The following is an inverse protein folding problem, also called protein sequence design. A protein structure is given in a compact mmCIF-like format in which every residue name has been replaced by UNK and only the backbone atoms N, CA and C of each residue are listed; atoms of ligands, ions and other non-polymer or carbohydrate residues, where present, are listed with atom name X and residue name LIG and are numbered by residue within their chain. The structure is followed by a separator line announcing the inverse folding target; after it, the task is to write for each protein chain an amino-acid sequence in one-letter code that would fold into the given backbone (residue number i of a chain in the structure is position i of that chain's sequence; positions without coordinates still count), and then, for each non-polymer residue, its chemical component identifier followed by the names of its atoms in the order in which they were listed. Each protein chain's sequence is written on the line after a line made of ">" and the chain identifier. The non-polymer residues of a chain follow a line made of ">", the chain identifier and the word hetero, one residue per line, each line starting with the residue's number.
data_IF_572407808791
#
_entry.id   IF_572407808791
#
_cell.length_a   1.000
_cell.length_b   1.000
_cell.length_c   1.000
_cell.angle_alpha   90.00
_cell.angle_beta   90.00
_cell.angle_gamma   90.00
#
_symmetry.space_group_name_H-M   'P 1'
#
loop_
_entity.id
_entity.type
_entity.pdbx_description
1 polymer ?
#
# COMPACT_ATOMS: atom_id res chain seq x y z
N UNK A 1 22.59 41.43 33.72
CA UNK A 1 22.49 40.58 32.30
C UNK A 1 22.05 39.26 33.16
N UNK A 2 20.78 38.58 32.36
CA UNK A 2 20.04 37.30 33.14
C UNK A 2 21.46 36.39 32.83
N UNK A 3 21.31 35.32 33.40
CA UNK A 3 22.00 34.13 33.33
C UNK A 3 21.61 33.44 32.37
N UNK A 4 22.52 32.94 31.30
CA UNK A 4 22.27 32.05 30.27
C UNK A 4 21.83 31.20 30.48
N UNK A 5 22.11 30.45 31.46
CA UNK A 5 21.23 28.91 31.98
C UNK A 5 20.39 29.35 32.47
N UNK A 6 19.95 30.34 33.00
CA UNK A 6 18.57 30.78 33.97
C UNK A 6 17.49 31.23 32.41
N UNK A 7 18.28 31.84 31.65
CA UNK A 7 17.02 32.02 30.58
C UNK A 7 16.56 30.75 29.66
N UNK A 8 17.58 30.11 29.53
CA UNK A 8 17.60 28.56 28.83
C UNK A 8 16.42 27.74 29.57
N UNK A 9 16.49 27.29 31.10
CA UNK A 9 15.38 27.25 31.79
C UNK A 9 13.92 27.61 31.71
N UNK A 10 13.98 28.76 31.52
CA UNK A 10 12.64 29.67 31.79
C UNK A 10 12.06 29.42 29.67
N UNK A 11 12.81 29.09 29.39
CA UNK A 11 12.92 28.52 27.73
C UNK A 11 12.14 27.44 27.98
N UNK A 12 12.55 26.79 28.36
CA UNK A 12 11.83 25.13 28.57
C UNK A 12 11.61 24.67 29.66
N UNK A 13 10.82 25.95 30.38
CA UNK A 13 9.42 25.31 31.60
C UNK A 13 8.44 24.83 30.51
N UNK A 14 8.01 25.69 29.74
CA UNK A 14 6.96 25.31 29.14
C UNK A 14 7.22 23.94 28.23
N UNK A 15 8.38 23.13 28.25
CA UNK A 15 8.52 22.07 27.22
C UNK A 15 7.94 20.51 28.71
N UNK A 16 8.15 21.17 29.53
CA UNK A 16 8.56 20.41 30.97
C UNK A 16 7.32 20.81 31.52
N UNK A 17 6.18 21.36 31.49
CA UNK A 17 4.72 21.70 32.03
C UNK A 17 3.60 21.14 30.69
N UNK A 18 3.88 21.12 29.72
CA UNK A 18 2.85 20.88 28.73
C UNK A 18 2.76 18.64 28.39
N UNK A 19 3.87 18.45 29.04
CA UNK A 19 4.17 17.43 28.87
C UNK A 19 3.52 16.59 29.90
N UNK A 20 2.91 15.03 29.87
CA UNK A 20 2.21 14.55 30.93
C UNK A 20 3.43 13.55 31.83
N UNK A 21 3.37 13.59 33.03
CA UNK A 21 4.05 12.62 33.76
C UNK A 21 3.15 11.26 33.94
N UNK A 22 3.96 10.12 34.07
CA UNK A 22 3.63 9.13 34.52
C UNK A 22 4.49 8.62 35.73
N UNK A 23 3.83 7.89 36.82
CA UNK A 23 4.93 7.80 37.67
C UNK A 23 6.23 8.77 38.30
N UNK A 24 6.19 10.22 38.13
CA UNK A 24 7.14 11.18 38.29
C UNK A 24 8.23 10.86 37.40
N UNK A 25 7.96 10.46 36.14
CA UNK A 25 8.60 10.51 34.76
C UNK A 25 7.89 10.92 33.63
N UNK A 26 8.36 11.88 33.65
CA UNK A 26 7.59 11.93 31.64
C UNK A 26 7.73 10.84 30.79
N UNK A 27 6.48 11.01 29.63
CA UNK A 27 6.39 10.02 29.04
C UNK A 27 7.57 10.04 27.61
N UNK A 28 7.74 10.87 27.65
CA UNK A 28 9.12 10.95 26.65
C UNK A 28 10.26 10.83 26.93
N UNK A 29 11.12 9.67 26.55
CA UNK A 29 12.70 9.60 27.05
C UNK A 29 13.49 10.82 26.81
N UNK A 30 13.42 11.47 25.80
CA UNK A 30 13.51 12.38 25.47
C UNK A 30 13.90 14.05 26.31
N UNK A 31 12.19 14.61 26.63
CA UNK A 31 11.69 15.39 27.09
C UNK A 31 12.52 15.15 28.62
N UNK A 32 12.63 13.69 29.42
CA UNK A 32 13.04 13.39 29.96
C UNK A 32 15.03 13.49 30.46
N UNK A 33 15.37 13.19 29.30
CA UNK A 33 17.06 13.33 29.28
C UNK A 33 17.09 14.38 29.23
N UNK A 34 16.28 15.96 28.91
CA UNK A 34 16.40 16.79 28.91
C UNK A 34 16.25 17.24 30.39
N UNK A 35 15.38 17.11 31.07
CA UNK A 35 15.03 17.64 32.04
C UNK A 35 16.54 16.82 33.47
N UNK A 36 16.77 15.53 33.01
CA UNK A 36 18.28 15.23 34.03
C UNK A 36 19.00 16.08 33.28
N UNK A 37 19.51 16.45 32.05
CA UNK A 37 20.61 17.07 31.78
C UNK A 37 20.60 18.76 32.34
N UNK A 38 19.59 19.27 32.32
CA UNK A 38 19.45 20.46 33.02
C UNK A 38 19.60 21.07 34.72
N UNK A 39 19.32 19.67 35.65
CA UNK A 39 18.88 19.40 36.83
C UNK A 39 20.69 19.18 36.95
N UNK A 40 21.68 18.68 35.75
CA UNK A 40 22.92 17.90 36.66
C UNK A 40 24.22 18.76 35.33
N UNK A 41 23.16 20.02 35.02
CA UNK A 41 23.96 21.33 34.28
C UNK A 41 24.82 21.63 35.46
N UNK A 42 26.42 21.76 35.23
CA UNK A 42 27.65 22.35 35.51
C UNK A 42 28.18 23.45 35.15
N UNK A 43 28.26 24.37 35.75
CA UNK A 43 28.87 25.75 34.93
C UNK A 43 30.36 25.98 34.10
N UNK A 44 30.57 24.40 35.31
CA UNK A 44 32.38 24.79 35.53
C UNK A 44 33.01 23.50 34.34
N UNK A 45 32.31 22.88 34.15
CA UNK A 45 32.69 21.57 32.96
C UNK A 45 31.86 21.58 31.94
N UNK A 46 32.97 21.34 30.72
CA UNK A 46 32.32 21.68 29.44
C UNK A 46 31.51 20.02 28.84
N UNK A 47 31.70 19.42 29.82
CA UNK A 47 30.84 17.94 29.50
C UNK A 47 29.75 18.06 29.77
N UNK A 48 29.32 18.82 31.19
CA UNK A 48 27.55 19.24 31.24
C UNK A 48 27.05 19.97 30.11
N UNK A 49 27.60 21.07 29.73
CA UNK A 49 27.13 21.60 28.33
C UNK A 49 26.95 21.17 27.03
N UNK A 50 28.24 20.10 27.06
CA UNK A 50 27.99 19.01 25.32
C UNK A 50 26.64 18.30 25.95
N UNK A 51 26.65 17.36 27.35
CA UNK A 51 25.24 16.49 27.48
C UNK A 51 24.08 17.48 27.47
N UNK A 52 23.93 18.61 28.00
CA UNK A 52 22.38 19.36 27.97
C UNK A 52 22.26 19.50 26.40
N UNK A 53 22.86 20.00 25.34
CA UNK A 53 23.56 19.91 24.03
C UNK A 53 23.05 19.08 23.34
N UNK A 54 23.60 17.84 23.44
CA UNK A 54 22.96 16.50 23.01
C UNK A 54 21.24 16.02 23.56
N UNK A 55 20.87 16.55 24.72
CA UNK A 55 19.42 16.30 25.49
C UNK A 55 18.44 17.32 24.14
N UNK A 56 18.98 18.51 24.11
CA UNK A 56 18.32 19.13 23.53
C UNK A 56 17.96 19.04 22.35
N UNK A 57 19.22 18.29 21.68
CA UNK A 57 18.75 17.93 20.24
C UNK A 57 17.73 16.79 20.07
N UNK A 58 18.27 15.76 20.83
CA UNK A 58 16.55 15.20 21.33
C UNK A 58 15.60 15.23 21.54
N UNK A 59 15.23 16.07 21.99
CA UNK A 59 14.06 17.07 22.23
C UNK A 59 13.10 17.79 21.59
N UNK A 60 13.83 18.22 20.29
CA UNK A 60 13.55 18.92 19.35
C UNK A 60 12.35 18.89 19.09
N UNK A 61 11.81 17.45 18.11
CA UNK A 61 10.53 17.13 17.69
C UNK A 61 9.61 17.36 19.08
N UNK A 62 9.93 17.39 20.08
CA UNK A 62 8.73 17.88 20.95
C UNK A 62 8.71 19.18 21.20
N UNK A 63 9.94 20.12 21.36
CA UNK A 63 9.94 21.33 21.30
C UNK A 63 8.96 22.28 20.24
N UNK A 64 8.97 21.77 18.87
CA UNK A 64 8.53 21.85 17.68
C UNK A 64 7.03 22.10 17.89
N UNK A 65 6.26 20.19 18.22
CA UNK A 65 5.15 20.03 18.74
C UNK A 65 4.54 20.92 19.90
N UNK A 66 4.87 21.08 20.73
CA UNK A 66 4.81 22.37 22.15
C UNK A 66 5.00 24.00 21.82
N UNK A 67 5.34 24.32 20.20
CA UNK A 67 5.27 25.83 19.84
C UNK A 67 6.04 26.81 20.60
N UNK A 68 6.75 25.95 21.39
CA UNK A 68 7.86 26.34 22.23
C UNK A 68 8.85 27.45 21.64
N UNK A 69 9.18 29.07 22.18
CA UNK A 69 10.01 29.99 21.04
C UNK A 69 11.10 29.77 21.66
N UNK A 70 11.62 28.90 19.89
CA UNK A 70 13.32 28.06 19.89
C UNK A 70 14.28 29.31 19.98
N UNK A 71 13.74 30.44 19.06
CA UNK A 71 14.88 31.54 19.02
C UNK A 71 15.74 32.01 20.74
N UNK A 72 14.65 31.91 21.25
CA UNK A 72 15.09 31.97 22.99
C UNK A 72 16.17 31.14 23.73
N UNK A 73 15.88 30.18 22.83
CA UNK A 73 16.72 28.63 23.64
C UNK A 73 18.21 28.41 22.62
N UNK A 74 17.94 29.17 21.53
CA UNK A 74 18.62 29.17 20.60
C UNK A 74 20.22 30.34 21.02
N UNK A 75 20.07 31.60 21.35
CA UNK A 75 20.28 32.59 21.55
C UNK A 75 21.30 32.26 23.22
N UNK A 76 20.27 31.50 24.17
CA UNK A 76 20.59 31.20 25.28
C UNK A 76 21.98 30.54 24.77
N UNK A 77 21.46 28.91 24.42
CA UNK A 77 22.79 28.05 23.48
C UNK A 77 23.53 28.96 23.09
N UNK A 78 23.77 29.39 22.41
CA UNK A 78 24.92 30.26 21.75
C UNK A 78 25.68 30.90 22.76
N UNK A 79 25.22 31.94 23.65
CA UNK A 79 25.95 32.44 24.86
C UNK A 79 26.47 31.29 25.74
N UNK A 80 25.46 30.16 26.27
CA UNK A 80 26.45 29.42 26.66
C UNK A 80 27.52 28.76 26.15
N UNK A 81 27.60 28.26 24.55
CA UNK A 81 28.72 27.43 24.36
C UNK A 81 30.18 28.64 23.99
N UNK A 82 29.46 29.89 24.07
CA UNK A 82 30.89 30.82 24.03
C UNK A 82 31.38 30.87 25.65
N UNK A 83 30.16 30.90 26.47
CA UNK A 83 30.87 30.99 27.89
C UNK A 83 31.71 29.76 28.32
N UNK A 84 31.31 28.65 27.33
CA UNK A 84 32.13 26.83 27.25
C UNK A 84 33.47 26.90 26.61
N UNK A 85 33.87 28.55 25.76
CA UNK A 85 34.71 28.46 25.05
C UNK A 85 34.64 27.23 23.63
N UNK A 86 33.48 26.73 23.23
CA UNK A 86 32.92 25.76 22.68
C UNK A 86 32.48 26.28 20.67
N UNK A 87 33.07 25.97 20.16
CA UNK A 87 32.76 26.39 18.70
C UNK A 87 31.31 26.98 18.40
N UNK A 88 30.94 27.23 17.57
CA UNK A 88 29.77 27.73 17.24
C UNK A 88 28.85 26.56 16.74
N UNK A 89 27.56 26.61 17.29
CA UNK A 89 26.42 25.84 16.87
C UNK A 89 26.17 25.86 15.51
N UNK A 90 26.17 24.45 14.89
CA UNK A 90 25.61 24.79 13.81
C UNK A 90 24.27 24.14 13.62
N UNK A 91 23.21 24.85 13.66
CA UNK A 91 21.97 25.12 13.72
C UNK A 91 21.07 23.91 12.66
N UNK A 92 21.80 24.30 11.38
CA UNK A 92 21.49 24.06 9.90
C UNK A 92 21.54 22.38 10.33
N UNK A 93 22.75 21.76 10.84
CA UNK A 93 23.26 20.18 11.06
C UNK A 93 21.93 20.07 12.30
N UNK A 94 21.90 20.57 13.15
CA UNK A 94 21.07 20.32 14.43
C UNK A 94 19.14 20.41 13.89
N UNK A 95 19.02 21.11 12.95
CA UNK A 95 17.84 21.11 12.63
C UNK A 95 17.65 20.49 11.98
N UNK A 96 18.04 19.79 10.91
CA UNK A 96 18.40 18.74 9.43
C UNK A 96 18.06 17.47 10.14
N UNK A 97 17.58 17.17 11.70
CA UNK A 97 17.29 16.54 12.19
C UNK A 97 16.79 15.11 11.91
N UNK A 98 16.71 14.07 11.21
CA UNK A 98 15.75 12.81 10.60
C UNK A 98 14.71 13.04 11.21
N UNK A 99 13.47 13.10 10.88
CA UNK A 99 12.03 13.07 11.91
C UNK A 99 11.61 11.42 12.54
N UNK A 100 12.85 11.02 12.45
CA UNK A 100 12.72 9.27 12.62
C UNK A 100 13.12 9.07 13.55
N UNK A 101 12.80 8.76 14.75
CA UNK A 101 13.64 8.20 15.66
C UNK A 101 15.08 7.17 15.33
N UNK A 102 15.94 7.07 15.97
CA UNK A 102 16.96 6.30 15.26
C UNK A 102 16.56 4.30 15.77
N UNK A 103 15.32 4.72 17.15
CA UNK A 103 14.96 3.97 17.75
C UNK A 103 13.97 3.15 17.30
N UNK A 104 13.17 4.11 15.81
CA UNK A 104 11.95 3.40 15.53
C UNK A 104 12.64 3.46 14.08
N UNK A 105 13.05 2.57 13.27
CA UNK A 105 13.76 2.21 11.53
C UNK A 105 12.85 1.65 10.72
N UNK A 106 11.22 1.57 11.51
CA UNK A 106 10.28 1.30 10.16
C UNK A 106 10.51 1.86 8.70
N UNK A 107 10.43 3.50 9.00
CA UNK A 107 10.73 4.65 8.22
C UNK A 107 12.56 4.49 7.48
N UNK A 108 12.76 4.41 7.85
CA UNK A 108 14.23 4.33 7.23
C UNK A 108 14.49 2.90 6.15
N UNK A 109 13.63 1.51 6.87
CA UNK A 109 13.16 0.65 5.48
C UNK A 109 12.29 0.82 4.53
N UNK A 110 11.54 1.96 4.54
CA UNK A 110 10.96 2.37 3.64
C UNK A 110 11.60 3.81 2.52
N UNK A 111 12.68 4.00 2.90
CA UNK A 111 13.66 4.92 2.29
C UNK A 111 14.51 3.74 0.86
N UNK A 112 13.54 3.94 -0.16
CA UNK A 112 13.19 2.57 -1.20
C UNK A 112 14.68 2.97 -1.63
N UNK A 113 15.90 1.87 -1.97
CA UNK A 113 17.33 1.74 -2.52
C UNK A 113 16.35 1.56 -4.05
N UNK A 114 17.45 2.21 -5.07
CA UNK A 114 17.17 1.82 -6.44
C UNK A 114 16.92 0.62 -6.96
N UNK A 115 16.81 -0.46 -6.01
CA UNK A 115 17.17 -1.85 -5.89
C UNK A 115 15.64 -2.05 -5.29
N UNK A 116 14.57 -1.27 -5.98
CA UNK A 116 13.01 -1.54 -5.79
C UNK A 116 12.10 -1.34 -6.73
N UNK A 117 13.02 -1.13 -7.56
CA UNK A 117 12.08 -1.19 -9.26
C UNK A 117 12.02 -2.74 -9.22
N UNK A 118 10.54 -3.18 -9.52
CA UNK A 118 9.79 -4.30 -9.67
C UNK A 118 10.89 -4.82 -11.10
N UNK A 119 11.23 -4.58 -12.12
CA UNK A 119 12.03 -4.91 -13.28
C UNK A 119 13.43 -5.72 -13.00
N UNK A 120 13.92 -4.39 -12.00
CA UNK A 120 15.32 -5.12 -12.11
C UNK A 120 15.53 -6.25 -10.68
N UNK A 121 14.17 -6.35 -10.03
CA UNK A 121 14.08 -7.07 -8.82
C UNK A 121 13.73 -8.56 -9.68
N UNK A 122 12.63 -8.56 -10.36
CA UNK A 122 12.59 -9.33 -11.76
C UNK A 122 13.47 -10.76 -12.41
N UNK A 123 14.72 -9.40 -12.53
CA UNK A 123 16.10 -9.85 -13.36
C UNK A 123 17.01 -10.65 -12.59
N UNK A 124 17.21 -10.68 -11.30
CA UNK A 124 17.48 -10.81 -10.24
C UNK A 124 16.62 -12.09 -10.16
N UNK A 125 15.75 -12.60 -9.59
CA UNK A 125 15.11 -13.72 -9.98
C UNK A 125 15.32 -14.67 -10.87
N UNK A 126 15.04 -14.07 -12.05
CA UNK A 126 15.06 -14.93 -12.82
C UNK A 126 16.62 -15.31 -13.85
N UNK A 127 16.94 -14.19 -13.44
CA UNK A 127 18.82 -14.26 -14.30
C UNK A 127 18.69 -13.72 -15.72
N UNK A 128 17.21 -13.24 -16.09
CA UNK A 128 17.48 -12.88 -17.83
C UNK A 128 17.21 -11.41 -17.56
N UNK A 129 17.82 -10.28 -18.30
CA UNK A 129 17.21 -9.09 -18.18
C UNK A 129 15.97 -8.43 -18.90
N UNK A 130 14.93 -7.69 -18.12
CA UNK A 130 13.60 -7.94 -18.43
C UNK A 130 13.60 -7.16 -19.97
N UNK A 131 14.71 -6.51 -20.42
CA UNK A 131 14.65 -5.94 -21.62
C UNK A 131 14.78 -7.37 -22.94
N UNK A 132 15.43 -7.96 -22.56
CA UNK A 132 15.16 -9.76 -23.37
C UNK A 132 13.88 -10.14 -23.00
N UNK A 133 13.77 -10.22 -22.01
CA UNK A 133 11.92 -10.50 -21.68
C UNK A 133 10.87 -10.49 -23.04
N UNK A 134 10.31 -11.14 -23.62
CA UNK A 134 9.16 -10.87 -24.23
C UNK A 134 7.76 -10.65 -23.09
N UNK A 135 6.91 -10.28 -23.17
CA UNK A 135 5.41 -9.91 -22.81
C UNK A 135 4.91 -11.29 -22.06
N UNK A 136 4.82 -12.63 -22.26
CA UNK A 136 4.44 -13.61 -21.92
C UNK A 136 5.46 -14.23 -20.81
N UNK A 137 6.67 -14.16 -21.04
CA UNK A 137 8.12 -14.40 -20.12
C UNK A 137 7.88 -13.74 -19.26
N UNK A 138 7.92 -12.10 -19.28
CA UNK A 138 7.08 -11.16 -18.21
C UNK A 138 6.34 -11.69 -17.09
N UNK A 139 5.23 -11.73 -17.83
CA UNK A 139 3.71 -11.97 -16.99
C UNK A 139 4.04 -13.53 -16.31
N UNK A 140 4.63 -14.26 -17.14
CA UNK A 140 5.02 -15.42 -16.16
C UNK A 140 5.71 -15.33 -14.92
N UNK A 141 6.93 -14.33 -15.13
CA UNK A 141 8.03 -14.14 -13.78
C UNK A 141 7.47 -13.51 -12.81
N UNK A 142 6.09 -12.44 -13.55
CA UNK A 142 5.60 -12.24 -11.88
C UNK A 142 4.85 -12.82 -11.43
N UNK A 143 4.00 -14.27 -12.14
CA UNK A 143 3.32 -15.18 -11.72
C UNK A 143 4.13 -16.24 -10.53
N UNK A 144 5.35 -16.56 -11.57
CA UNK A 144 5.92 -17.02 -10.66
C UNK A 144 6.45 -16.74 -9.23
N UNK A 145 6.95 -15.63 -9.24
CA UNK A 145 7.33 -14.67 -7.94
C UNK A 145 6.34 -13.73 -7.85
N UNK A 146 4.73 -13.96 -7.72
CA UNK A 146 4.27 -13.33 -6.90
C UNK A 146 3.55 -13.45 -5.34
N UNK A 147 3.58 -14.82 -5.15
CA UNK A 147 3.94 -15.18 -3.77
C UNK A 147 5.27 -14.30 -2.78
N UNK A 148 5.94 -14.35 -3.20
CA UNK A 148 7.67 -14.01 -2.53
C UNK A 148 7.66 -12.50 -2.08
N UNK A 149 7.98 -13.01 -1.03
CA UNK A 149 8.45 -11.65 -0.30
C UNK A 149 8.70 -10.22 -0.76
N UNK A 150 8.21 -9.00 -0.53
CA UNK A 150 8.50 -7.98 -1.06
C UNK A 150 7.89 -7.90 -2.62
N UNK A 151 7.24 -8.65 -3.24
CA UNK A 151 6.53 -8.33 -4.24
C UNK A 151 5.46 -7.45 -4.88
N UNK A 152 4.31 -7.65 -3.93
CA UNK A 152 3.00 -6.59 -3.88
C UNK A 152 3.74 -5.38 -3.68
N UNK A 153 4.87 -5.20 -2.61
CA UNK A 153 5.14 -3.40 -2.62
C UNK A 153 5.71 -3.20 -3.59
N UNK A 154 6.97 -3.71 -4.70
CA UNK A 154 7.66 -3.51 -5.44
C UNK A 154 6.74 -3.44 -6.61
N UNK A 155 5.63 -4.50 -6.89
CA UNK A 155 4.59 -3.66 -7.80
C UNK A 155 3.78 -2.44 -7.95
N UNK A 156 3.42 -2.39 -6.49
CA UNK A 156 2.61 -1.18 -6.13
C UNK A 156 3.43 -0.29 -6.58
N UNK A 157 4.45 0.11 -6.19
CA UNK A 157 5.39 1.25 -6.23
C UNK A 157 5.87 1.78 -7.88
N UNK A 158 5.51 0.31 -8.84
CA UNK A 158 5.88 0.40 -10.24
C UNK A 158 4.69 0.90 -10.75
N UNK A 159 3.34 0.41 -10.14
CA UNK A 159 1.96 0.61 -10.76
C UNK A 159 2.04 1.90 -10.52
N UNK A 160 2.14 2.79 -9.57
CA UNK A 160 2.13 4.28 -9.03
C UNK A 160 3.05 5.10 -10.37
N UNK A 161 3.87 4.32 -10.57
CA UNK A 161 4.76 5.31 -11.79
C UNK A 161 3.82 4.95 -13.11
N UNK A 162 4.13 3.66 -13.34
CA UNK A 162 2.90 3.23 -14.89
C UNK A 162 1.54 2.52 -14.05
N UNK A 163 0.40 3.14 -14.03
CA UNK A 163 -0.54 2.93 -13.40
C UNK A 163 -1.18 1.73 -15.07
N UNK A 164 -1.03 1.50 -15.70
CA UNK A 164 -1.34 0.96 -17.12
C UNK A 164 -0.55 -0.78 -17.22
N UNK A 165 0.54 -0.74 -16.59
CA UNK A 165 1.60 -1.71 -16.96
C UNK A 165 0.83 -2.84 -17.26
N UNK A 166 -0.10 -3.86 -15.89
CA UNK A 166 -0.47 -4.63 -16.63
C UNK A 166 -1.56 -4.73 -16.98
N UNK A 167 -2.22 -3.57 -17.53
CA UNK A 167 -3.56 -3.11 -18.39
C UNK A 167 -2.82 -3.48 -19.47
N UNK A 168 -1.51 -2.99 -19.85
CA UNK A 168 -0.90 -3.21 -21.12
C UNK A 168 -0.93 -4.79 -21.83
N UNK A 169 -0.43 -5.38 -20.73
CA UNK A 169 0.23 -6.55 -20.60
C UNK A 169 -1.31 -7.64 -21.01
N UNK A 170 -2.20 -7.14 -20.41
CA UNK A 170 -3.28 -8.34 -20.58
C UNK A 170 -4.21 -7.51 -22.12
N UNK A 171 -3.88 -6.33 -22.48
CA UNK A 171 -4.39 -5.60 -23.86
C UNK A 171 -3.60 -6.65 -24.30
N UNK A 172 -2.47 -6.65 -24.83
CA UNK A 172 -1.37 -7.40 -25.86
C UNK A 172 -2.04 -8.85 -26.44
N UNK A 173 -2.28 -9.87 -25.11
CA UNK A 173 -2.44 -11.03 -25.94
C UNK A 173 -3.32 -11.82 -24.60
N UNK A 174 -4.52 -12.42 -25.41
CA UNK A 174 -4.90 -12.85 -24.82
C UNK A 174 -4.88 -14.47 -23.41
N UNK A 175 -3.61 -14.88 -23.70
CA UNK A 175 -2.96 -15.56 -22.78
C UNK A 175 -2.40 -14.35 -21.67
N UNK A 176 -2.12 -13.54 -21.61
CA UNK A 176 -1.88 -12.92 -20.62
C UNK A 176 -3.07 -12.19 -20.15
N UNK A 177 -3.92 -11.74 -20.72
CA UNK A 177 -5.24 -11.64 -20.07
C UNK A 177 -5.79 -12.80 -19.29
N UNK A 178 -5.78 -14.30 -19.79
CA UNK A 178 -6.19 -15.30 -18.94
C UNK A 178 -5.72 -15.84 -17.51
N UNK A 179 -3.87 -15.42 -17.73
CA UNK A 179 -2.84 -15.52 -16.62
C UNK A 179 -3.03 -14.56 -16.02
N UNK A 180 -3.19 -13.47 -16.31
CA UNK A 180 -3.10 -12.71 -14.67
C UNK A 180 -4.86 -12.19 -14.41
N UNK A 181 -5.49 -12.17 -14.95
CA UNK A 181 -7.64 -12.69 -14.57
C UNK A 181 -7.40 -13.60 -13.46
N UNK A 182 -7.23 -14.46 -13.94
CA UNK A 182 -7.17 -15.95 -12.97
C UNK A 182 -6.08 -15.44 -11.69
N UNK A 183 -4.90 -14.86 -11.08
CA UNK A 183 -4.03 -14.62 -10.18
C UNK A 183 -4.54 -13.50 -9.46
N UNK A 184 -3.82 -13.52 -8.70
CA UNK A 184 -3.96 -12.12 -7.49
C UNK A 184 -3.60 -11.04 -8.20
N UNK A 185 -2.43 -10.71 -9.33
CA UNK A 185 -2.62 -10.05 -10.00
C UNK A 185 -3.73 -9.14 -10.36
N UNK A 186 -4.89 -9.48 -10.89
CA UNK A 186 -6.21 -9.27 -10.91
C UNK A 186 -6.62 -7.91 -10.03
N UNK A 187 -6.24 -8.28 -8.64
CA UNK A 187 -6.56 -7.30 -7.98
C UNK A 187 -5.99 -6.18 -7.76
N UNK A 188 -5.04 -5.99 -8.83
CA UNK A 188 -3.97 -4.47 -9.44
C UNK A 188 -5.19 -4.02 -10.30
N UNK A 189 -5.90 -4.50 -11.23
CA UNK A 189 -6.97 -3.90 -12.48
C UNK A 189 -7.91 -3.26 -12.17
N UNK A 190 -8.61 -2.81 -12.26
CA UNK A 190 -9.70 -2.00 -12.56
C UNK A 190 -10.75 -2.75 -12.92
N UNK A 191 -12.29 -3.06 -12.79
CA UNK A 191 -13.18 -3.32 -13.58
C UNK A 191 -13.52 -2.86 -14.78
N UNK A 192 -12.93 -1.30 -15.36
CA UNK A 192 -12.99 -0.66 -16.41
C UNK A 192 -12.34 -1.45 -17.16
N UNK A 193 -10.91 -1.60 -17.02
CA UNK A 193 -9.65 -2.44 -17.66
C UNK A 193 -10.13 -3.47 -17.91
N UNK A 194 -10.76 -4.19 -17.18
CA UNK A 194 -11.35 -5.22 -16.85
C UNK A 194 -12.33 -5.79 -18.14
N UNK A 195 -13.34 -5.05 -18.36
CA UNK A 195 -14.19 -5.00 -19.36
C UNK A 195 -13.73 -4.61 -20.41
N UNK A 196 -12.56 -3.69 -20.95
CA UNK A 196 -11.81 -3.84 -21.97
C UNK A 196 -11.45 -4.64 -22.41
N UNK A 197 -10.55 -5.31 -21.47
CA UNK A 197 -9.81 -6.68 -22.31
C UNK A 197 -10.69 -7.99 -22.53
N UNK A 198 -11.71 -8.17 -21.67
CA UNK A 198 -12.44 -8.73 -22.21
C UNK A 198 -12.97 -8.08 -23.38
N UNK A 199 -13.79 -7.56 -24.04
CA UNK A 199 -14.40 -6.89 -25.23
C UNK A 199 -13.02 -7.53 -26.27
N UNK A 200 -12.10 -7.02 -25.78
CA UNK A 200 -10.69 -6.92 -27.10
C UNK A 200 -11.20 -8.77 -27.38
N UNK A 201 -10.46 -9.28 -26.17
CA UNK A 201 -10.21 -10.97 -26.25
C UNK A 201 -11.66 -12.04 -26.62
N UNK A 202 -12.88 -11.15 -26.57
CA UNK A 202 -14.40 -12.14 -26.44
C UNK A 202 -14.17 -12.90 -28.15
N UNK A 203 -13.93 -12.26 -29.22
CA UNK A 203 -14.12 -12.55 -30.42
C UNK A 203 -13.22 -14.67 -30.89
N UNK A 204 -11.85 -13.99 -30.24
CA UNK A 204 -11.08 -15.22 -29.96
C UNK A 204 -12.11 -16.53 -29.25
N UNK A 205 -12.74 -16.09 -27.96
CA UNK A 205 -13.35 -17.07 -27.27
C UNK A 205 -14.53 -17.76 -27.50
N UNK A 206 -15.31 -17.16 -28.66
CA UNK A 206 -16.24 -17.82 -28.87
C UNK A 206 -16.53 -18.98 -30.44
N UNK A 207 -17.42 -19.92 -30.13
CA UNK A 207 -17.27 -20.57 -31.63
C UNK A 207 -18.36 -20.00 -32.24
N UNK A 208 -18.03 -19.42 -33.70
CA UNK A 208 -18.80 -18.82 -34.46
C UNK A 208 -20.43 -19.87 -34.72
N UNK A 209 -19.91 -21.14 -34.84
CA UNK A 209 -20.96 -22.25 -35.38
C UNK A 209 -21.98 -22.90 -34.70
N UNK A 210 -22.26 -21.89 -33.41
CA UNK A 210 -23.06 -22.70 -32.24
C UNK A 210 -24.61 -21.93 -32.20
N UNK A 211 -25.50 -22.28 -31.91
CA UNK A 211 -26.58 -21.24 -31.25
C UNK A 211 -26.17 -20.13 -30.35
N UNK A 212 -26.70 -19.03 -30.38
CA UNK A 212 -26.14 -18.08 -30.02
C UNK A 212 -26.73 -17.71 -28.79
N UNK A 213 -27.50 -18.19 -28.19
CA UNK A 213 -27.93 -18.56 -26.66
C UNK A 213 -26.80 -19.22 -26.11
N UNK A 214 -26.16 -20.46 -26.95
CA UNK A 214 -25.60 -21.19 -25.85
C UNK A 214 -23.62 -21.19 -26.53
N UNK A 215 -23.94 -20.15 -27.32
CA UNK A 215 -22.38 -19.30 -26.95
C UNK A 215 -22.22 -18.22 -25.77
N UNK A 216 -23.47 -17.51 -25.66
CA UNK A 216 -23.33 -16.69 -24.56
C UNK A 216 -23.18 -17.25 -23.33
N UNK A 217 -23.51 -18.64 -23.24
CA UNK A 217 -23.74 -19.83 -21.83
C UNK A 217 -22.49 -19.53 -21.92
N UNK A 218 -21.72 -20.45 -22.94
CA UNK A 218 -20.71 -20.80 -22.62
C UNK A 218 -19.28 -19.74 -22.85
N UNK A 219 -19.66 -18.48 -23.03
CA UNK A 219 -19.22 -17.12 -22.86
C UNK A 219 -18.62 -16.75 -21.69
N UNK A 220 -20.05 -16.75 -21.03
CA UNK A 220 -20.48 -16.54 -20.14
C UNK A 220 -19.32 -17.31 -18.39
N UNK A 221 -19.90 -18.49 -18.74
CA UNK A 221 -19.20 -19.49 -18.12
C UNK A 221 -17.45 -19.69 -18.25
N UNK A 222 -17.00 -19.31 -19.23
CA UNK A 222 -15.27 -19.36 -19.38
C UNK A 222 -14.77 -17.62 -18.88
N UNK A 223 -15.71 -16.66 -19.01
CA UNK A 223 -15.42 -15.48 -18.42
C UNK A 223 -15.21 -15.71 -16.77
N UNK A 224 -16.36 -16.48 -16.06
CA UNK A 224 -16.19 -16.47 -14.62
C UNK A 224 -15.54 -17.29 -14.02
N UNK A 225 -14.86 -18.34 -15.23
CA UNK A 225 -13.44 -19.29 -14.59
C UNK A 225 -12.11 -18.46 -14.67
N UNK A 226 -12.48 -17.23 -15.48
CA UNK A 226 -10.70 -16.99 -16.14
C UNK A 226 -11.09 -15.63 -14.62
N UNK A 227 -12.32 -15.13 -14.44
CA UNK A 227 -12.54 -13.75 -13.35
C UNK A 227 -12.30 -14.07 -11.65
N UNK A 228 -10.83 -13.99 -11.50
CA UNK A 228 -11.12 -14.69 -10.20
C UNK A 228 -10.79 -13.38 -8.79
N UNK A 229 -11.08 -13.80 -6.88
CA UNK A 229 -10.81 -13.43 -6.84
C UNK A 229 -12.69 -12.33 -6.39
N UNK A 230 -13.17 -12.79 -6.50
CA UNK A 230 -14.77 -12.63 -6.18
C UNK A 230 -15.24 -11.31 -6.93
N UNK A 231 -14.47 -11.60 -8.46
CA UNK A 231 -15.10 -10.89 -9.69
C UNK A 231 -15.92 -11.74 -10.67
N UNK A 232 -16.78 -11.67 -11.46
CA UNK A 232 -17.92 -12.46 -12.10
C UNK A 232 -17.96 -11.32 -13.28
N UNK A 233 -18.71 -11.68 -14.55
CA UNK A 233 -19.44 -10.99 -15.06
C UNK A 233 -20.50 -10.33 -14.56
N UNK A 234 -20.94 -11.42 -13.65
CA UNK A 234 -22.20 -10.37 -13.08
C UNK A 234 -22.09 -9.03 -12.12
N UNK A 235 -20.79 -8.86 -11.54
CA UNK A 235 -20.21 -8.03 -10.62
C UNK A 235 -19.84 -7.06 -11.86
N UNK A 236 -19.04 -7.27 -12.51
CA UNK A 236 -18.97 -6.01 -13.94
C UNK A 236 -19.82 -5.56 -14.57
N UNK A 237 -20.86 -5.83 -14.77
CA UNK A 237 -22.32 -5.46 -14.58
C UNK A 237 -23.09 -4.96 -14.25
N UNK A 238 -22.54 -5.41 -12.76
CA UNK A 238 -23.66 -4.42 -11.85
C UNK A 238 -22.42 -2.70 -11.82
N UNK A 239 -21.00 -2.68 -12.10
CA UNK A 239 -20.28 -1.45 -11.96
C UNK A 239 -20.88 -0.59 -13.04
N UNK A 240 -21.51 0.60 -12.69
CA UNK A 240 -21.87 1.71 -13.58
C UNK A 240 -21.04 2.41 -14.83
N UNK A 241 -19.28 2.20 -14.45
CA UNK A 241 -18.70 2.45 -15.36
C UNK A 241 -18.08 0.95 -16.34
N UNK A 242 -18.13 -0.06 -16.06
CA UNK A 242 -18.32 -0.98 -16.50
C UNK A 242 -18.73 -1.90 -17.41
N UNK A 243 -20.03 -1.44 -17.00
CA UNK A 243 -21.66 -2.02 -17.92
C UNK A 243 -21.19 -1.50 -19.22
N UNK A 244 -21.27 0.23 -19.01
CA UNK A 244 -21.56 0.43 -21.05
C UNK A 244 -20.55 -0.28 -22.04
N UNK A 245 -19.37 -0.14 -21.30
CA UNK A 245 -18.23 -1.18 -21.99
C UNK A 245 -18.54 -2.61 -22.39
N UNK A 246 -19.12 -3.38 -21.53
CA UNK A 246 -19.31 -4.71 -22.02
C UNK A 246 -20.77 -4.42 -22.74
N UNK A 247 -21.67 -3.75 -22.49
CA UNK A 247 -22.65 -3.74 -23.19
C UNK A 247 -22.26 -3.31 -24.73
N UNK A 248 -21.05 -3.03 -25.34
CA UNK A 248 -20.63 -2.45 -26.51
C UNK A 248 -21.09 -3.82 -27.44
N UNK A 249 -20.86 -5.10 -26.76
CA UNK A 249 -20.84 -6.46 -27.38
C UNK A 249 -22.08 -6.93 -27.57
N UNK A 250 -22.93 -7.48 -28.36
CA UNK A 250 -24.13 -8.65 -28.75
C UNK A 250 -23.99 -9.32 -27.67
N UNK A 251 -22.83 -9.74 -27.24
CA UNK A 251 -23.58 -11.27 -26.43
C UNK A 251 -23.66 -10.79 -24.55
N UNK A 252 -23.15 -10.05 -24.52
CA UNK A 252 -23.49 -9.44 -23.31
C UNK A 252 -25.05 -8.30 -23.06
N UNK A 253 -25.61 -7.88 -24.22
CA UNK A 253 -26.62 -7.39 -24.19
C UNK A 253 -27.77 -9.01 -24.36
N UNK A 254 -27.18 -10.17 -24.80
CA UNK A 254 -28.51 -11.08 -25.07
C UNK A 254 -28.30 -11.78 -23.52
N UNK A 255 -27.35 -11.90 -23.18
CA UNK A 255 -27.06 -12.01 -21.41
C UNK A 255 -28.26 -11.29 -20.37
N UNK A 256 -28.18 -10.04 -20.95
CA UNK A 256 -28.90 -9.66 -19.99
C UNK A 256 -30.70 -9.18 -20.97
N UNK A 257 -31.10 -9.91 -21.74
CA UNK A 257 -32.51 -9.96 -22.17
C UNK A 257 -33.34 -10.40 -21.40
N UNK A 258 -34.46 -10.47 -21.60
CA UNK A 258 -35.77 -11.05 -21.31
C UNK A 258 -35.85 -12.70 -21.23
N UNK A 259 -35.17 -12.62 -22.84
CA UNK A 259 -35.69 -14.08 -23.33
C UNK A 259 -34.46 -15.15 -22.89
N UNK A 260 -33.09 -14.24 -22.68
CA UNK A 260 -32.24 -15.05 -22.01
C UNK A 260 -32.46 -15.67 -20.57
N UNK A 261 -33.24 -15.29 -19.55
CA UNK A 261 -33.81 -15.30 -18.69
C UNK A 261 -34.49 -16.10 -18.21
N UNK A 262 -35.60 -16.31 -19.52
CA UNK A 262 -37.10 -17.36 -19.61
C UNK A 262 -36.20 -18.67 -19.83
N UNK A 263 -35.27 -18.59 -20.29
CA UNK A 263 -34.62 -19.68 -20.71
C UNK A 263 -34.45 -20.98 -19.96
N UNK A 264 -33.87 -20.30 -18.67
CA UNK A 264 -33.71 -21.22 -17.59
C UNK A 264 -34.90 -21.51 -16.23
N UNK A 265 -35.99 -20.53 -16.96
CA UNK A 265 -36.67 -21.02 -16.06
C UNK A 265 -38.01 -22.40 -16.90
N UNK A 266 -37.65 -22.56 -18.24
CA UNK A 266 -37.83 -23.78 -19.16
C UNK A 266 -37.23 -24.35 -18.84
N UNK A 267 -36.30 -25.42 -18.44
CA UNK A 267 -35.83 -26.67 -18.04
C UNK A 267 -36.88 -27.28 -16.52
N UNK A 268 -37.03 -28.13 -17.11
CA UNK A 268 -38.34 -29.28 -16.56
C UNK A 268 -37.28 -29.14 -15.51
N UNK A 269 -37.99 -28.99 -14.30
CA UNK A 269 -37.89 -29.73 -13.04
C UNK A 269 -37.64 -31.01 -13.02
N UNK A 270 -36.88 -32.19 -13.18
CA UNK A 270 -36.66 -33.50 -12.08
C UNK A 270 -37.76 -34.32 -12.33
N UNK A 271 -38.94 -34.57 -12.59
CA UNK A 271 -40.06 -35.36 -12.07
C UNK A 271 -39.62 -35.93 -10.77
N UNK A 272 -40.09 -34.94 -9.62
CA UNK A 272 -40.42 -35.55 -8.45
C UNK A 272 -41.41 -36.90 -8.54
N UNK A 273 -39.94 -38.24 -7.55
CA UNK A 273 -40.18 -39.77 -7.68
C UNK A 273 -41.60 -39.43 -6.92
N UNK A 274 -42.63 -39.52 -7.18
CA UNK A 274 -43.91 -39.92 -6.22
C UNK A 274 -43.45 -41.31 -5.64
N UNK A 275 -43.27 -41.15 -4.24
CA UNK A 275 -43.22 -41.94 -3.32
C UNK A 275 -45.01 -42.37 -2.84
N UNK A 276 -44.57 -43.48 -3.40
CA UNK A 276 -45.52 -44.77 -3.21
C UNK A 276 -45.52 -45.21 -2.10
N UNK A 277 -46.43 -45.08 -1.29
CA UNK A 277 -47.88 -45.35 -0.41
C UNK A 277 -46.78 -46.70 0.27
N UNK A 278 -46.67 -46.26 2.17
CA UNK A 278 -46.84 -47.27 3.03
C UNK A 278 -47.08 -48.85 2.83
N UNK A 279 -46.12 -49.68 2.88
CA UNK A 279 -46.28 -50.95 3.72
C UNK A 279 -46.45 -51.31 4.83
N UNK A 280 -47.81 -51.07 5.52
CA UNK A 280 -47.86 -52.04 6.93
C UNK A 280 -47.11 -53.38 6.73
N UNK A 281 -46.43 -53.84 8.04
CA UNK A 281 -46.45 -54.52 7.97
C UNK A 281 -47.37 -55.84 8.78
N UNK A 282 -47.94 -56.85 8.73
CA UNK A 282 -48.52 -57.97 9.06
C UNK A 282 -48.08 -58.38 10.74
N UNK A 283 -49.15 -58.07 11.98
CA UNK A 283 -48.77 -59.33 12.76
C UNK A 283 -48.67 -60.81 12.27
#
# INVERSE_FOLDING_TARGET
>A
MEDPFSALLKSLQSVFHLEAMRNGKYCYPAVQQLKDATERYNPNTKNSFIALLRALREALPHIEKWRVNFDAIRQSMDTMAKLHHMPSIDWNKMLSHPKVSPKFQFSALNHSRSEDNLLVWLTKKTGTPHTKMDHSELTQAMLDNQDRHGFSQKLNAHLEKQPDFLFNLIMQSEKNFIKISHSRLSLHLTDIQLAKAIIQHTPNMIQIQKDPFEQVELLIHKLNDILSNGRSVSTLLRNGKAKPILDASIFFKIYQSEEYANRHEKKPSVPTVVKSESFKPRL
#
